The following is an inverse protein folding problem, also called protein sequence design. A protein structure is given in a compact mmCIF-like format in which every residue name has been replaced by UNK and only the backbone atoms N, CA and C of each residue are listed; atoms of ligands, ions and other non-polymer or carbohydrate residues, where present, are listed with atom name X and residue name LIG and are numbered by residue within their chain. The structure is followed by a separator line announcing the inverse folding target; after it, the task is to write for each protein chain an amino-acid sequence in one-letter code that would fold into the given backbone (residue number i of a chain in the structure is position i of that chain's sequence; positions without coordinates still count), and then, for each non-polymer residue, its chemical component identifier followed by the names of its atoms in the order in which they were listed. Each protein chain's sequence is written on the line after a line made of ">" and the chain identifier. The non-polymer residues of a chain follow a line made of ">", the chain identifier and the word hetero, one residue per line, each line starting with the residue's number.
data_IF_908986138537
#
_entry.id   IF_908986138537
#
_cell.length_a   1.000
_cell.length_b   1.000
_cell.length_c   1.000
_cell.angle_alpha   90.00
_cell.angle_beta   90.00
_cell.angle_gamma   90.00
#
_symmetry.space_group_name_H-M   'P 1'
#
loop_
_entity.id
_entity.type
_entity.pdbx_description
1 polymer ?
#
# COMPACT_ATOMS: atom_id res chain seq x y z
N UNK A 1 3.06 9.67 10.91
CA UNK A 1 1.56 8.88 11.27
C UNK A 1 1.31 8.01 10.98
N UNK A 2 1.42 7.02 11.71
CA UNK A 2 1.49 5.50 11.40
C UNK A 2 0.27 5.27 11.96
N UNK A 3 -0.45 5.20 10.83
CA UNK A 3 -1.71 4.14 11.18
C UNK A 3 -1.81 2.83 11.52
N UNK A 4 -1.61 2.34 12.45
CA UNK A 4 -1.37 0.72 12.97
C UNK A 4 -2.43 -0.18 12.41
N UNK A 5 -2.12 -1.06 11.29
CA UNK A 5 -2.98 -1.81 10.62
C UNK A 5 -4.17 -2.44 11.31
N UNK A 6 -3.58 -2.59 12.75
CA UNK A 6 -4.72 -3.40 13.46
C UNK A 6 -6.08 -2.72 13.93
N UNK A 7 -5.81 -1.39 13.64
CA UNK A 7 -7.24 0.16 14.20
C UNK A 7 -8.43 -0.26 13.16
N UNK A 8 -7.91 -0.90 12.08
CA UNK A 8 -9.21 -1.12 11.25
C UNK A 8 -9.43 -2.76 11.70
N UNK A 9 -8.90 -3.43 11.31
CA UNK A 9 -9.49 -4.73 12.61
C UNK A 9 -9.60 -4.86 13.39
N UNK A 10 -9.51 -3.78 14.34
CA UNK A 10 -10.64 -3.98 15.34
C UNK A 10 -12.18 -2.98 15.33
N UNK A 11 -12.19 -2.65 14.92
CA UNK A 11 -13.16 -2.12 14.13
C UNK A 11 -14.46 -3.29 13.13
N UNK A 12 -13.47 -3.74 12.41
CA UNK A 12 -14.20 -4.64 11.44
C UNK A 12 -14.38 -6.32 11.25
N UNK A 13 -13.45 -7.09 12.65
CA UNK A 13 -12.61 -8.42 12.38
C UNK A 13 -12.21 -8.39 13.86
N UNK A 14 -12.81 -7.75 15.19
CA UNK A 14 -11.92 -8.36 16.18
C UNK A 14 -11.68 -9.39 16.75
N UNK A 15 -12.81 -9.98 16.44
CA UNK A 15 -12.56 -11.96 16.05
C UNK A 15 -10.88 -12.49 15.91
N UNK A 16 -10.30 -11.73 14.39
CA UNK A 16 -9.11 -12.40 14.62
C UNK A 16 -7.85 -11.57 14.87
N UNK A 17 -8.37 -10.64 15.72
CA UNK A 17 -7.18 -10.05 16.83
C UNK A 17 -7.12 -11.09 17.93
N UNK A 18 -7.88 -11.35 18.72
CA UNK A 18 -7.88 -12.01 19.45
C UNK A 18 -7.75 -13.73 19.57
N UNK A 19 -7.58 -14.09 18.15
CA UNK A 19 -7.71 -15.64 17.68
C UNK A 19 -5.83 -15.29 17.40
N UNK A 20 -5.01 -14.56 16.99
CA UNK A 20 -3.81 -14.14 16.83
C UNK A 20 -3.24 -13.68 18.00
N UNK A 21 -4.14 -13.82 19.52
CA UNK A 21 -3.42 -13.32 20.78
C UNK A 21 -2.53 -12.05 20.15
N UNK A 22 -2.88 -11.07 19.28
CA UNK A 22 -2.46 -9.77 19.35
C UNK A 22 -2.02 -8.78 20.11
N UNK A 23 -1.20 -8.17 20.69
CA UNK A 23 -0.57 -7.58 21.69
C UNK A 23 -0.35 -6.13 21.40
N UNK A 24 -0.81 -5.06 21.48
CA UNK A 24 -0.75 -3.71 20.54
C UNK A 24 0.91 -3.09 20.61
N UNK A 25 1.27 -3.43 22.59
CA UNK A 25 2.35 -3.22 22.44
C UNK A 25 3.69 -3.73 22.49
N UNK A 26 3.56 -5.09 21.98
CA UNK A 26 4.84 -5.98 20.98
C UNK A 26 4.74 -5.66 19.22
N UNK A 27 6.04 -5.82 19.27
CA UNK A 27 6.42 -5.62 17.64
C UNK A 27 6.14 -6.80 16.73
N UNK A 28 5.37 -6.61 16.01
CA UNK A 28 4.89 -7.59 14.49
C UNK A 28 5.38 -7.76 13.49
N UNK A 29 6.27 -8.66 13.38
CA UNK A 29 6.97 -8.83 12.04
C UNK A 29 5.29 -9.68 11.04
N UNK A 30 5.29 -8.00 10.38
CA UNK A 30 4.00 -8.24 9.03
C UNK A 30 5.19 -9.02 8.10
N UNK A 31 4.83 -10.58 7.69
CA UNK A 31 5.37 -11.09 6.76
C UNK A 31 4.83 -10.20 5.01
N UNK A 32 6.54 -10.24 4.58
CA UNK A 32 6.13 -9.53 3.04
C UNK A 32 5.91 -8.04 3.25
N UNK A 33 5.71 -7.43 4.16
CA UNK A 33 5.14 -6.14 4.52
C UNK A 33 6.12 -5.26 3.48
N UNK A 34 7.27 -5.46 3.26
CA UNK A 34 8.34 -4.75 2.39
C UNK A 34 7.93 -4.91 0.55
N UNK A 35 7.25 -5.91 0.38
CA UNK A 35 6.42 -6.12 -0.93
C UNK A 35 5.43 -4.92 -1.27
N UNK A 36 4.34 -4.26 -0.26
CA UNK A 36 3.39 -3.54 -0.48
C UNK A 36 4.28 -2.15 -0.34
N UNK A 37 5.18 -1.70 0.91
CA UNK A 37 5.44 -0.90 0.75
C UNK A 37 6.37 -0.63 -0.14
N UNK A 38 7.29 -1.27 -0.98
CA UNK A 38 8.04 -1.14 -2.64
C UNK A 38 7.05 -0.48 -3.70
N UNK A 39 5.59 -1.40 -3.55
CA UNK A 39 4.68 -0.76 -4.72
C UNK A 39 4.23 0.40 -4.26
N UNK A 40 4.18 0.91 -3.11
CA UNK A 40 3.64 2.44 -2.77
C UNK A 40 4.98 3.04 -2.85
N UNK A 41 6.42 2.91 -2.99
CA UNK A 41 7.41 3.82 -3.26
C UNK A 41 7.48 3.69 -4.54
N UNK A 42 7.00 2.50 -5.38
CA UNK A 42 7.19 3.26 -7.03
C UNK A 42 6.27 4.43 -7.21
N UNK A 43 5.06 4.09 -6.82
CA UNK A 43 3.54 5.00 -7.11
C UNK A 43 4.35 6.64 -6.89
N UNK A 44 4.56 6.73 -5.94
CA UNK A 44 5.28 8.13 -4.86
C UNK A 44 6.70 8.35 -6.23
N UNK A 45 6.77 7.81 -7.04
CA UNK A 45 8.01 8.42 -8.22
C UNK A 45 7.44 8.86 -9.26
N UNK A 46 5.67 8.60 -9.02
CA UNK A 46 4.81 9.54 -10.43
C UNK A 46 4.22 11.14 -9.34
N UNK A 47 5.26 11.80 -10.02
CA UNK A 47 4.24 12.96 -8.94
C UNK A 47 3.01 12.88 -9.01
N UNK A 48 2.19 12.48 -10.07
CA UNK A 48 0.75 12.94 -10.63
C UNK A 48 -0.06 11.95 -9.17
N UNK A 49 0.70 10.68 -8.91
CA UNK A 49 0.35 10.24 -7.40
C UNK A 49 0.83 10.50 -6.10
N UNK A 50 1.73 11.44 -6.25
CA UNK A 50 2.13 12.29 -4.78
C UNK A 50 1.30 12.43 -4.00
N UNK A 51 0.42 13.25 -4.20
CA UNK A 51 -0.95 13.77 -3.97
C UNK A 51 -2.22 13.36 -4.43
N UNK A 52 -3.40 13.02 -3.84
CA UNK A 52 -4.88 13.27 -4.69
C UNK A 52 -5.34 14.35 -4.86
N UNK A 53 -5.63 14.44 -6.47
CA UNK A 53 -5.34 15.77 -6.93
C UNK A 53 -6.49 15.06 -7.76
N UNK A 54 -6.87 14.08 -8.34
CA UNK A 54 -8.16 14.12 -8.95
C UNK A 54 -9.65 13.77 -7.96
N UNK A 55 -10.36 14.37 -8.85
CA UNK A 55 -11.96 14.17 -8.17
C UNK A 55 -12.17 13.04 -8.35
N UNK A 56 -11.85 12.22 -9.35
CA UNK A 56 -12.43 10.82 -9.32
C UNK A 56 -11.80 10.31 -9.12
N UNK A 57 -11.93 8.74 -7.92
CA UNK A 57 -11.39 7.92 -8.11
C UNK A 57 -11.18 7.19 -9.35
N UNK A 58 -11.69 6.58 -10.73
CA UNK A 58 -11.65 6.35 -11.71
C UNK A 58 -10.31 6.71 -12.31
N UNK A 59 -10.37 8.50 -12.09
CA UNK A 59 -8.90 8.74 -12.69
C UNK A 59 -7.75 8.33 -11.88
N UNK A 60 -7.70 8.27 -10.67
CA UNK A 60 -6.58 7.76 -10.01
C UNK A 60 -6.08 6.96 -9.99
N UNK A 61 -7.19 5.26 -10.05
CA UNK A 61 -6.84 3.86 -10.49
C UNK A 61 -6.19 3.91 -12.24
N UNK A 62 -6.70 4.55 -12.69
CA UNK A 62 -5.98 5.13 -14.05
C UNK A 62 -4.60 5.25 -13.75
N UNK A 63 -4.52 6.55 -13.18
CA UNK A 63 -2.99 6.51 -12.91
C UNK A 63 -2.21 5.75 -12.53
N UNK A 64 -2.76 5.04 -11.45
CA UNK A 64 -1.98 3.40 -11.16
C UNK A 64 -0.98 3.10 -11.73
N UNK A 65 -2.48 2.00 -12.65
CA UNK A 65 -2.18 1.08 -14.08
C UNK A 65 -1.37 1.76 -14.85
N UNK A 66 -1.35 3.39 -15.26
CA UNK A 66 -0.17 3.79 -15.97
C UNK A 66 1.32 3.99 -15.69
N UNK A 67 1.29 4.45 -14.28
CA UNK A 67 2.52 4.21 -13.15
C UNK A 67 3.03 2.75 -13.68
N UNK A 68 2.27 2.04 -13.26
CA UNK A 68 2.92 0.70 -13.14
C UNK A 68 3.33 -0.24 -14.37
N UNK A 69 2.51 0.30 -15.35
CA UNK A 69 2.98 0.15 -16.84
C UNK A 69 4.47 0.79 -17.43
N UNK A 70 4.11 1.25 -17.40
CA UNK A 70 5.94 2.52 -17.12
C UNK A 70 6.68 1.74 -16.43
N UNK A 71 6.72 1.01 -15.14
CA UNK A 71 7.89 0.91 -14.78
C UNK A 71 8.29 -0.69 -15.54
N UNK A 72 7.22 -1.00 -15.51
CA UNK A 72 7.39 -2.48 -16.41
C UNK A 72 7.62 -2.15 -17.75
N UNK A 73 7.50 -1.26 -18.56
CA UNK A 73 8.07 -1.01 -19.67
C UNK A 73 9.58 -0.67 -19.48
N UNK A 74 10.28 -0.02 -18.33
CA UNK A 74 11.43 0.42 -18.21
C UNK A 74 12.48 -1.03 -17.87
N UNK A 75 11.98 -1.72 -17.03
CA UNK A 75 12.32 -3.12 -17.17
C UNK A 75 12.93 -4.14 -18.42
N UNK A 76 11.43 -3.62 -18.77
CA UNK A 76 11.48 -5.04 -20.62
C UNK A 76 12.76 -4.36 -21.03
N UNK A 77 13.06 -2.82 -21.17
CA UNK A 77 13.90 -2.30 -21.96
C UNK A 77 14.99 -1.62 -21.37
N UNK A 78 15.47 -2.09 -20.11
CA UNK A 78 16.85 -1.91 -19.84
C UNK A 78 17.55 -2.58 -19.50
N UNK A 79 18.94 -3.45 -20.35
CA UNK A 79 19.41 -4.56 -20.32
C UNK A 79 20.08 -4.45 -19.30
#
# INVERSE_FOLDING_TARGET
>A
MEYPWWRQLERYAPEMLEAQGFDDTAFHMLPRRWVVERTFAWLGRNRRLAKDFEYLGKATETWCDLAMSRLLLRRLTRP
#
